data_IF_637367548446
#
_entry.id   IF_637367548446
#
_cell.length_a   1.000
_cell.length_b   1.000
_cell.length_c   1.000
_cell.angle_alpha   90.00
_cell.angle_beta   90.00
_cell.angle_gamma   90.00
#
_symmetry.space_group_name_H-M   'P 1'
#
loop_
_entity.id
_entity.type
_entity.pdbx_description
1 polymer ?
#
# COMPACT_ATOMS: atom_id res chain seq x y z
N UNK A 1 23.19 -21.55 20.88
CA UNK A 1 21.86 -21.98 20.64
C UNK A 1 20.92 -21.90 19.24
N UNK A 2 21.00 -22.50 18.34
CA UNK A 2 20.22 -22.43 17.00
C UNK A 2 18.46 -22.49 18.18
N UNK A 3 17.78 -21.36 17.74
CA UNK A 3 16.69 -21.81 18.50
C UNK A 3 15.72 -22.51 17.21
N UNK A 4 14.80 -22.85 18.21
CA UNK A 4 13.50 -23.97 17.93
C UNK A 4 12.95 -23.57 16.65
N UNK A 5 13.00 -24.57 15.23
CA UNK A 5 11.95 -24.21 14.25
C UNK A 5 10.25 -24.58 14.99
N UNK A 6 9.44 -23.73 14.21
CA UNK A 6 8.25 -24.12 14.11
C UNK A 6 7.54 -24.03 12.47
N UNK A 7 6.37 -25.01 12.18
CA UNK A 7 6.16 -24.57 11.21
C UNK A 7 4.79 -24.51 11.21
N UNK A 8 3.88 -23.90 10.16
CA UNK A 8 2.36 -23.68 9.64
C UNK A 8 2.69 -23.97 8.48
N UNK A 9 1.29 -24.70 7.88
CA UNK A 9 0.79 -24.96 6.49
C UNK A 9 -0.41 -24.37 6.67
N UNK A 10 -1.03 -23.76 5.53
CA UNK A 10 -1.99 -22.83 4.96
C UNK A 10 -2.49 -23.69 3.52
N UNK A 11 -3.53 -23.86 3.51
CA UNK A 11 -3.97 -24.57 1.95
C UNK A 11 -5.64 -24.16 1.57
N UNK A 12 -5.72 -23.11 0.76
CA UNK A 12 -6.54 -23.45 -0.15
C UNK A 12 -7.18 -23.86 -1.46
N UNK A 13 -8.30 -24.49 -1.47
CA UNK A 13 -8.69 -24.85 -3.62
C UNK A 13 -9.30 -23.63 -4.06
N UNK A 14 -8.60 -23.28 -5.04
CA UNK A 14 -9.22 -22.10 -5.72
C UNK A 14 -9.62 -22.65 -7.31
N UNK A 15 -10.69 -22.16 -8.17
CA UNK A 15 -11.23 -22.43 -9.46
C UNK A 15 -10.44 -21.57 -10.37
N UNK A 16 -8.60 -21.25 -10.32
CA UNK A 16 -8.00 -20.57 -11.34
C UNK A 16 -6.86 -21.49 -11.51
N UNK A 17 -6.28 -21.00 -12.79
CA UNK A 17 -4.96 -21.32 -13.73
C UNK A 17 -3.75 -21.01 -12.22
N UNK A 18 -2.92 -22.32 -11.90
CA UNK A 18 -1.89 -21.62 -11.05
C UNK A 18 -0.81 -20.53 -11.89
N UNK A 19 -0.79 -20.38 -13.11
CA UNK A 19 0.28 -19.42 -13.27
C UNK A 19 -0.90 -18.09 -12.92
N UNK A 20 -1.88 -17.88 -13.02
CA UNK A 20 -2.36 -16.14 -12.65
C UNK A 20 -2.07 -16.04 -11.39
N UNK A 21 -2.43 -17.00 -10.27
CA UNK A 21 -1.97 -17.41 -8.55
C UNK A 21 -0.81 -16.72 -8.31
N UNK A 22 0.37 -17.25 -9.33
CA UNK A 22 1.67 -17.06 -8.95
C UNK A 22 2.05 -15.69 -9.56
N UNK A 23 1.25 -14.87 -10.44
CA UNK A 23 1.70 -14.02 -10.88
C UNK A 23 1.17 -13.13 -9.71
N UNK A 24 -0.20 -13.21 -9.15
CA UNK A 24 -0.88 -12.07 -8.12
C UNK A 24 0.45 -12.13 -7.61
N UNK A 25 1.11 -13.29 -6.72
CA UNK A 25 1.80 -12.99 -5.49
C UNK A 25 3.48 -12.67 -6.10
N UNK A 26 3.58 -13.24 -7.21
CA UNK A 26 5.18 -12.71 -7.58
C UNK A 26 5.07 -11.00 -7.95
N UNK A 27 3.83 -10.05 -8.06
CA UNK A 27 3.80 -9.31 -8.32
C UNK A 27 3.72 -8.48 -6.56
N UNK A 28 4.76 -7.93 -5.71
CA UNK A 28 5.13 -7.61 -4.59
C UNK A 28 4.03 -6.15 -4.46
N UNK A 29 4.80 -5.18 -5.82
CA UNK A 29 4.14 -3.70 -5.72
C UNK A 29 2.76 -3.62 -5.93
N UNK A 30 1.54 -4.90 -6.46
CA UNK A 30 0.37 -4.64 -6.51
C UNK A 30 -0.45 -5.61 -4.93
N UNK A 31 0.66 -5.83 -4.01
CA UNK A 31 0.10 -6.38 -2.91
C UNK A 31 -0.40 -5.51 -1.98
N UNK A 32 -0.07 -4.16 -1.37
CA UNK A 32 -1.16 -3.31 -1.17
C UNK A 32 -2.06 -2.86 -1.21
N UNK A 33 -2.77 -3.05 -2.53
CA UNK A 33 -3.87 -3.19 -3.02
C UNK A 33 -4.78 -4.61 -3.19
N UNK A 34 -4.47 -5.74 -3.19
CA UNK A 34 -4.84 -7.04 -2.81
C UNK A 34 -4.64 -7.49 -1.74
N UNK A 35 -3.71 -8.01 -0.95
CA UNK A 35 -3.63 -8.25 0.52
C UNK A 35 -4.08 -7.19 1.31
N UNK A 36 -5.11 -7.64 2.22
CA UNK A 36 -5.61 -7.16 3.16
C UNK A 36 -4.48 -6.07 4.18
N UNK A 37 -3.70 -6.94 4.98
CA UNK A 37 -2.71 -7.25 5.73
C UNK A 37 -1.15 -5.98 5.02
N UNK A 38 -1.34 -6.23 4.32
CA UNK A 38 0.20 -5.11 3.59
C UNK A 38 -0.57 -3.79 3.15
N UNK A 39 0.30 -3.19 4.09
CA UNK A 39 0.58 -1.41 3.57
C UNK A 39 1.17 -0.69 2.86
N UNK A 40 2.51 -1.01 2.61
CA UNK A 40 3.18 -1.01 2.14
C UNK A 40 4.13 -1.27 1.06
N UNK A 41 5.13 -1.88 0.45
CA UNK A 41 5.73 -2.10 -0.39
C UNK A 41 6.82 -1.17 -0.89
N UNK A 42 8.14 -1.77 -0.48
CA UNK A 42 9.03 -0.49 -1.03
C UNK A 42 10.56 -1.69 -1.35
N UNK A 43 10.56 -1.98 -2.83
CA UNK A 43 11.54 -2.55 -3.45
C UNK A 43 12.90 -1.85 -2.96
N UNK A 44 13.96 -2.72 -2.75
CA UNK A 44 15.58 -2.45 -2.59
C UNK A 44 16.39 -2.86 -3.53
N UNK A 45 16.27 -4.36 -4.19
CA UNK A 45 16.73 -4.90 -4.76
C UNK A 45 15.53 -5.69 -5.73
N UNK A 46 15.47 -5.59 -7.22
CA UNK A 46 15.03 -6.26 -8.09
C UNK A 46 15.46 -6.47 -9.16
N UNK A 47 15.34 -8.13 -9.75
CA UNK A 47 16.10 -9.11 -10.72
C UNK A 47 14.50 -10.32 -11.33
N UNK A 48 15.04 -10.81 -12.01
CA UNK A 48 13.96 -11.61 -12.86
C UNK A 48 13.46 -12.87 -11.59
N UNK A 49 14.56 -13.33 -10.79
CA UNK A 49 14.24 -14.56 -10.31
C UNK A 49 14.55 -14.55 -8.34
N UNK A 50 14.69 -12.95 -8.48
CA UNK A 50 15.23 -12.58 -7.45
C UNK A 50 14.95 -10.99 -6.83
N UNK A 51 14.27 -11.16 -5.94
CA UNK A 51 13.73 -9.51 -5.13
C UNK A 51 14.52 -9.06 -3.74
N UNK A 52 14.80 -8.34 -3.13
CA UNK A 52 14.48 -7.77 -1.82
C UNK A 52 13.73 -6.60 -1.77
N UNK A 53 12.74 -6.73 -0.60
CA UNK A 53 11.97 -5.39 0.25
C UNK A 53 11.81 -5.26 1.30
N UNK A 54 11.40 -4.07 1.61
CA UNK A 54 11.09 -3.74 2.69
C UNK A 54 8.91 -3.75 2.28
N UNK A 55 8.66 -4.55 3.40
CA UNK A 55 7.01 -4.44 3.82
C UNK A 55 6.67 -3.73 4.83
N UNK A 56 5.48 -3.06 4.82
CA UNK A 56 4.84 -2.70 5.90
C UNK A 56 3.35 -3.41 6.07
N UNK A 57 3.29 -3.96 7.18
CA UNK A 57 1.73 -4.79 7.31
C UNK A 57 1.32 -4.35 8.51
N UNK A 58 0.17 -4.65 8.54
CA UNK A 58 -0.66 -4.99 9.79
C UNK A 58 -0.81 -6.34 10.32
N UNK A 59 0.30 -6.75 11.15
CA UNK A 59 0.21 -7.89 12.50
C UNK A 59 -0.33 -7.70 13.75
N UNK A 60 -1.30 -8.25 13.85
CA UNK A 60 -2.21 -7.82 15.65
C UNK A 60 -2.64 -6.81 15.55
N UNK A 61 -3.50 -6.01 14.65
CA UNK A 61 -3.80 -4.89 14.81
C UNK A 61 -3.40 -3.49 14.98
N UNK A 62 -1.73 -3.24 14.90
CA UNK A 62 -0.42 -2.89 14.56
C UNK A 62 0.08 -2.90 13.23
N UNK A 63 1.00 -1.83 12.87
CA UNK A 63 1.70 -1.60 11.69
C UNK A 63 3.05 -2.29 12.26
N UNK A 64 3.80 -3.26 11.32
CA UNK A 64 5.12 -3.73 11.61
C UNK A 64 6.16 -3.56 10.48
N UNK A 65 7.01 -3.46 10.52
CA UNK A 65 7.70 -3.75 9.24
C UNK A 65 8.79 -4.60 8.89
N UNK A 66 9.48 -5.06 8.11
CA UNK A 66 10.73 -6.21 7.84
C UNK A 66 11.32 -5.98 6.50
N UNK A 67 12.43 -6.47 6.24
CA UNK A 67 13.27 -6.90 4.83
C UNK A 67 12.65 -8.31 4.26
N UNK A 68 12.09 -8.24 3.51
CA UNK A 68 12.00 -9.52 2.66
C UNK A 68 12.77 -9.88 1.63
N UNK A 69 13.89 -11.35 1.27
CA UNK A 69 14.35 -11.83 0.34
C UNK A 69 13.54 -12.87 -0.23
N UNK A 70 13.23 -12.62 -1.49
CA UNK A 70 12.24 -13.66 -2.49
C UNK A 70 12.95 -14.51 -3.37
N UNK A 71 12.94 -15.58 -3.67
CA UNK A 71 13.03 -16.01 -5.28
C UNK A 71 11.73 -16.75 -5.99
N UNK A 72 11.49 -16.56 -6.88
CA UNK A 72 10.71 -16.30 -7.66
C UNK A 72 11.21 -17.75 -9.16
N UNK A 73 10.77 -18.81 -8.94
CA UNK A 73 10.48 -19.97 -9.36
C UNK A 73 8.93 -19.83 -11.08
N UNK A 74 8.92 -19.73 -11.99
CA UNK A 74 7.72 -19.27 -12.45
C UNK A 74 7.52 -20.48 -13.08
N UNK A 75 8.32 -21.27 -13.15
CA UNK A 75 7.94 -22.89 -13.81
C UNK A 75 8.02 -23.74 -12.95
N UNK A 76 8.22 -23.79 -11.90
CA UNK A 76 7.91 -24.37 -11.15
C UNK A 76 6.76 -24.06 -10.08
N UNK A 77 6.30 -23.18 -10.45
CA UNK A 77 5.11 -22.12 -9.44
C UNK A 77 5.32 -22.13 -8.47
N UNK A 78 6.56 -21.72 -7.79
CA UNK A 78 7.22 -21.65 -6.96
C UNK A 78 7.43 -20.02 -6.31
N UNK A 79 7.53 -19.71 -5.02
CA UNK A 79 8.28 -18.41 -4.34
C UNK A 79 8.64 -18.63 -3.20
N UNK A 80 9.52 -18.74 -3.00
CA UNK A 80 10.50 -18.93 -1.65
C UNK A 80 10.70 -17.61 -0.79
N UNK A 81 10.41 -17.82 0.42
CA UNK A 81 10.60 -16.01 0.95
C UNK A 81 11.59 -16.30 2.64
N UNK A 82 12.40 -15.10 2.90
CA UNK A 82 12.65 -14.98 4.31
C UNK A 82 12.99 -13.79 4.35
N UNK A 83 12.46 -13.37 6.02
CA UNK A 83 12.68 -12.28 6.31
C UNK A 83 14.26 -11.74 6.86
N UNK A 84 14.86 -11.27 6.85
CA UNK A 84 16.36 -11.40 6.58
C UNK A 84 16.35 -9.87 7.89
N UNK A 85 15.58 -9.67 8.03
CA UNK A 85 15.80 -8.71 9.47
C UNK A 85 14.27 -8.95 10.37
N UNK A 86 14.09 -9.99 11.19
CA UNK A 86 12.66 -10.07 12.15
C UNK A 86 13.10 -8.79 12.89
N UNK A 87 12.08 -8.52 13.58
CA UNK A 87 11.76 -7.97 14.77
C UNK A 87 11.91 -8.79 15.82
N UNK A 88 11.82 -8.61 17.09
CA UNK A 88 11.52 -9.74 18.18
C UNK A 88 10.00 -9.25 18.69
N UNK A 89 9.53 -10.16 19.08
CA UNK A 89 10.06 -11.46 19.78
C UNK A 89 10.22 -12.73 18.52
N UNK A 90 10.20 -12.38 17.61
CA UNK A 90 10.61 -13.25 16.33
C UNK A 90 11.65 -13.24 15.66
N UNK A 91 12.09 -14.26 16.20
CA UNK A 91 13.66 -14.15 15.41
C UNK A 91 14.46 -14.78 14.37
N UNK A 92 13.61 -15.54 13.66
CA UNK A 92 13.18 -16.13 12.07
C UNK A 92 12.34 -16.02 11.73
N UNK A 93 11.65 -15.88 10.36
CA UNK A 93 10.27 -15.85 9.98
C UNK A 93 10.42 -16.29 8.08
N UNK A 94 9.93 -17.05 7.35
CA UNK A 94 10.09 -17.41 6.25
C UNK A 94 8.89 -18.41 5.83
N UNK A 95 9.33 -19.16 4.74
CA UNK A 95 8.06 -19.79 4.39
C UNK A 95 8.36 -19.85 2.45
N UNK A 96 7.28 -20.54 1.73
CA UNK A 96 6.93 -20.73 0.60
C UNK A 96 5.70 -20.69 -0.05
N UNK A 97 5.52 -20.20 -1.02
CA UNK A 97 4.48 -20.36 -2.12
C UNK A 97 3.91 -21.14 -3.04
N UNK A 98 3.20 -22.20 -3.21
CA UNK A 98 3.42 -23.25 -3.83
C UNK A 98 1.90 -23.18 -4.57
N UNK A 99 2.04 -23.51 -5.77
CA UNK A 99 0.44 -23.26 -6.76
C UNK A 99 0.45 -25.00 -7.57
N UNK A 100 0.02 -25.36 -6.82
CA UNK A 100 -0.07 -27.01 -7.53
C UNK A 100 -1.29 -27.06 -8.25
N UNK A 101 -1.40 -27.62 -9.52
CA UNK A 101 -2.62 -27.83 -10.50
C UNK A 101 -2.86 -28.92 -9.85
N UNK A 102 -4.41 -28.94 -9.81
CA UNK A 102 -5.48 -30.30 -9.25
C UNK A 102 -5.74 -31.11 -10.32
N UNK A 103 -5.94 -32.45 -10.73
CA UNK A 103 -6.93 -33.01 -11.53
C UNK A 103 -8.14 -32.72 -11.51
N UNK A 104 -8.94 -32.45 -12.42
CA UNK A 104 -10.35 -31.56 -13.34
C UNK A 104 -10.03 -30.08 -13.06
N UNK A 105 -8.96 -29.57 -12.77
CA UNK A 105 -9.03 -27.87 -13.19
C UNK A 105 -8.89 -27.38 -11.58
N UNK A 106 -8.34 -26.36 -11.70
CA UNK A 106 -8.44 -25.38 -10.77
C UNK A 106 -6.59 -25.53 -10.27
N UNK A 107 -6.37 -24.60 -8.61
CA UNK A 107 -5.35 -25.05 -7.81
C UNK A 107 -5.99 -24.96 -6.63
N UNK A 108 -4.78 -26.00 -6.39
CA UNK A 108 -4.59 -26.37 -4.66
C UNK A 108 -3.20 -25.20 -4.34
N UNK A 109 -3.57 -23.96 -3.57
CA UNK A 109 -2.39 -22.73 -3.15
C UNK A 109 -2.45 -23.41 -1.73
N UNK A 110 -1.18 -23.54 -1.74
CA UNK A 110 -0.13 -23.88 -0.30
C UNK A 110 0.55 -22.76 0.04
N UNK A 111 0.36 -22.28 1.19
CA UNK A 111 1.47 -21.42 2.24
C UNK A 111 2.30 -21.98 2.84
N UNK A 112 3.31 -22.33 2.98
CA UNK A 112 4.20 -23.16 4.27
C UNK A 112 5.20 -21.98 4.86
N UNK A 113 4.90 -21.85 6.27
CA UNK A 113 5.61 -21.19 7.33
C UNK A 113 6.67 -21.72 7.96
N UNK A 114 7.97 -21.03 8.51
CA UNK A 114 8.52 -21.61 9.07
C UNK A 114 9.24 -20.30 10.18
N UNK A 115 9.03 -20.57 10.95
CA UNK A 115 9.45 -19.13 12.24
C UNK A 115 10.08 -20.65 13.58
N UNK A 116 10.49 -19.03 14.12
CA UNK A 116 10.92 -19.30 15.50
C UNK A 116 11.14 -18.01 16.28
N UNK A 117 11.07 -18.17 17.48
CA UNK A 117 10.86 -16.99 18.51
C UNK A 117 12.46 -17.33 19.21
N UNK A 118 12.94 -15.93 19.72
CA UNK A 118 13.98 -15.55 20.59
C UNK A 118 14.38 -16.44 21.92
N UNK A 119 13.49 -16.82 22.50
CA UNK A 119 13.63 -17.47 23.67
C UNK A 119 12.59 -19.19 23.41
N UNK A 120 12.02 -19.24 22.41
CA UNK A 120 11.08 -20.41 22.41
C UNK A 120 10.16 -20.16 23.54
N UNK A 121 9.79 -19.14 23.91
CA UNK A 121 8.55 -18.95 24.81
C UNK A 121 7.28 -19.11 24.51
N UNK A 122 6.50 -20.19 25.46
CA UNK A 122 5.16 -20.97 24.26
C UNK A 122 4.25 -19.84 24.14
N UNK A 123 4.18 -18.90 24.43
CA UNK A 123 2.88 -18.07 24.84
C UNK A 123 3.30 -17.10 23.34
N UNK A 124 4.73 -16.61 23.22
CA UNK A 124 5.10 -16.04 22.12
C UNK A 124 5.01 -17.16 21.00
N UNK A 125 5.25 -17.97 20.94
CA UNK A 125 4.92 -19.11 19.78
C UNK A 125 3.19 -19.27 19.73
N UNK A 126 2.68 -19.46 20.27
CA UNK A 126 1.47 -19.06 20.20
C UNK A 126 0.66 -17.84 19.73
N UNK A 127 1.56 -16.55 19.77
CA UNK A 127 1.10 -15.56 19.55
C UNK A 127 1.30 -15.18 18.05
N UNK A 128 2.65 -15.37 17.64
CA UNK A 128 3.39 -15.79 16.21
C UNK A 128 2.36 -17.07 15.18
N UNK A 129 2.04 -18.10 15.89
CA UNK A 129 1.37 -18.71 15.30
C UNK A 129 0.03 -18.26 15.08
N UNK A 130 -0.59 -17.51 15.96
CA UNK A 130 -2.29 -17.06 15.51
C UNK A 130 -2.30 -15.93 14.39
N UNK A 131 -0.88 -14.94 14.33
CA UNK A 131 -0.70 -13.82 13.87
C UNK A 131 -0.64 -14.54 12.59
N UNK A 132 -0.02 -15.48 12.02
CA UNK A 132 0.04 -16.31 10.91
C UNK A 132 -0.91 -16.97 10.13
N UNK A 133 -1.72 -18.12 10.94
CA UNK A 133 -2.98 -18.42 10.75
C UNK A 133 -4.31 -17.48 10.25
N UNK A 134 -4.08 -16.09 10.89
CA UNK A 134 -5.09 -15.09 10.26
C UNK A 134 -4.64 -14.65 9.11
N UNK A 135 -3.57 -14.47 9.04
CA UNK A 135 -2.58 -13.67 7.70
C UNK A 135 -2.71 -14.39 6.87
N UNK A 136 -2.29 -15.55 6.78
CA UNK A 136 -2.49 -16.48 5.47
C UNK A 136 -4.02 -16.55 5.27
N UNK A 137 -4.72 -17.23 6.23
CA UNK A 137 -6.13 -17.34 5.50
C UNK A 137 -6.43 -15.99 5.13
N UNK A 138 -6.54 -14.66 5.36
CA UNK A 138 -6.36 -13.33 4.64
C UNK A 138 -5.95 -13.48 3.42
N UNK A 139 -4.72 -13.82 3.74
CA UNK A 139 -3.71 -13.91 2.17
C UNK A 139 -4.30 -14.54 0.86
N UNK A 140 -4.73 -16.06 1.36
CA UNK A 140 -5.35 -17.08 0.31
C UNK A 140 -6.36 -16.65 -0.06
N UNK A 141 -7.64 -16.31 0.48
CA UNK A 141 -8.69 -15.57 0.17
C UNK A 141 -8.59 -14.33 -0.38
N UNK A 142 -7.60 -13.44 -0.56
CA UNK A 142 -7.59 -12.51 -1.01
C UNK A 142 -7.29 -13.06 -2.67
N UNK A 143 -6.49 -13.88 -2.78
CA UNK A 143 -6.02 -14.77 -3.98
C UNK A 143 -6.86 -15.20 -4.79
N UNK A 144 -7.90 -15.80 -3.87
CA UNK A 144 -8.96 -16.92 -4.48
C UNK A 144 -10.31 -15.69 -4.73
N UNK A 145 -10.50 -14.44 -4.45
CA UNK A 145 -10.92 -13.76 -4.65
C UNK A 145 -11.28 -12.96 -5.79
N UNK A 146 -9.55 -12.65 -6.44
CA UNK A 146 -8.85 -11.66 -7.35
C UNK A 146 -9.26 -12.55 -8.48
N UNK A 147 -8.77 -14.02 -8.17
CA UNK A 147 -8.57 -14.89 -9.25
C UNK A 147 -10.08 -15.44 -9.96
N UNK A 148 -10.78 -15.25 -9.26
CA UNK A 148 -12.45 -15.88 -9.33
C UNK A 148 -12.96 -14.67 -9.99
N UNK A 149 -12.82 -13.37 -10.30
CA UNK A 149 -13.25 -12.11 -10.76
C UNK A 149 -13.58 -12.35 -11.92
N UNK A 150 -13.18 -13.59 -12.86
CA UNK A 150 -13.94 -13.52 -14.17
C UNK A 150 -13.04 -12.53 -15.10
N UNK A 151 -11.67 -11.84 -14.39
CA UNK A 151 -11.02 -11.29 -15.61
C UNK A 151 -9.17 -10.99 -15.41
N UNK A 152 -8.76 -10.97 -16.32
CA UNK A 152 -7.60 -11.07 -16.04
C UNK A 152 -6.45 -10.26 -15.53
N UNK A 153 -6.11 -10.56 -13.87
CA UNK A 153 -5.99 -9.69 -12.75
C UNK A 153 -5.19 -8.18 -12.92
N UNK A 154 -4.43 -7.93 -14.72
CA UNK A 154 -3.92 -6.51 -15.17
C UNK A 154 -5.22 -6.21 -15.04
N UNK A 155 -6.15 -6.19 -15.58
CA UNK A 155 -7.59 -5.95 -15.86
C UNK A 155 -8.00 -4.99 -14.88
N UNK A 156 -7.93 -5.62 -13.44
CA UNK A 156 -8.81 -4.96 -12.16
C UNK A 156 -7.96 -4.73 -11.37
N UNK A 157 -6.47 -5.21 -11.29
CA UNK A 157 -5.82 -4.23 -10.91
C UNK A 157 -4.86 -3.01 -11.48
N UNK A 158 -5.00 -2.21 -10.96
CA UNK A 158 -4.67 -0.76 -12.07
C UNK A 158 -3.75 0.10 -11.02
N UNK A 159 -2.47 0.68 -11.74
CA UNK A 159 -1.67 1.53 -10.96
C UNK A 159 -1.36 2.63 -11.90
N UNK A 160 -1.51 3.62 -11.47
CA UNK A 160 -1.18 5.01 -12.18
C UNK A 160 -0.46 5.95 -11.26
N UNK A 161 -0.10 7.49 -11.98
CA UNK A 161 0.71 8.25 -11.38
C UNK A 161 0.18 9.52 -12.14
N UNK A 162 0.41 10.72 -10.88
CA UNK A 162 0.65 11.95 -11.45
C UNK A 162 1.95 12.48 -11.00
N UNK A 163 2.50 13.53 -11.19
CA UNK A 163 3.37 13.99 -11.12
C UNK A 163 3.34 15.69 -11.53
N UNK A 164 3.89 16.54 -10.50
CA UNK A 164 4.26 18.27 -10.55
C UNK A 164 5.64 18.17 -9.88
N UNK A 165 6.20 19.37 -10.73
CA UNK A 165 7.16 20.16 -10.43
C UNK A 165 6.85 21.12 -10.02
N UNK A 166 7.60 21.99 -9.25
CA UNK A 166 7.37 23.48 -8.57
C UNK A 166 8.37 24.13 -7.53
N UNK A 167 8.61 25.29 -7.82
CA UNK A 167 9.28 26.14 -6.53
C UNK A 167 9.21 25.33 -5.14
N UNK A 168 10.30 25.26 -4.52
CA UNK A 168 9.95 25.19 -3.32
C UNK A 168 10.77 23.86 -2.32
N UNK A 169 10.64 23.79 -1.06
CA UNK A 169 11.52 22.32 -0.71
C UNK A 169 10.37 21.68 -0.11
N UNK A 170 11.39 20.68 -0.26
CA UNK A 170 10.95 19.01 -0.25
C UNK A 170 10.14 18.69 0.92
N UNK A 171 10.64 19.39 2.33
CA UNK A 171 9.98 19.32 3.96
C UNK A 171 8.90 19.66 3.93
N UNK A 172 8.21 20.88 2.98
CA UNK A 172 7.39 21.95 2.85
C UNK A 172 6.36 21.28 2.23
N UNK A 173 6.08 20.77 0.87
CA UNK A 173 5.64 20.08 0.27
C UNK A 173 5.41 18.54 1.37
N UNK A 174 5.97 18.06 1.37
CA UNK A 174 5.93 16.65 2.63
C UNK A 174 5.00 17.08 4.07
N UNK A 175 5.50 18.14 4.63
CA UNK A 175 4.79 18.61 5.70
C UNK A 175 3.22 19.11 5.53
N UNK A 176 2.80 19.37 4.48
CA UNK A 176 1.77 19.90 4.03
C UNK A 176 1.20 18.52 3.71
N UNK A 177 1.42 17.22 3.06
CA UNK A 177 0.69 16.49 3.11
C UNK A 177 0.50 15.13 4.30
N UNK A 178 1.54 15.32 4.98
CA UNK A 178 1.79 14.47 6.67
C UNK A 178 1.00 15.03 7.45
N UNK A 179 0.90 16.70 7.30
CA UNK A 179 -0.27 17.28 8.58
C UNK A 179 -1.27 17.37 7.89
N UNK A 180 -2.19 16.02 7.72
CA UNK A 180 -3.42 16.06 7.33
C UNK A 180 -4.65 16.39 7.96
N UNK A 181 -4.17 16.54 9.23
CA UNK A 181 -4.74 17.05 10.54
C UNK A 181 -5.82 18.33 10.40
N UNK A 182 -4.97 18.85 9.16
CA UNK A 182 -5.19 20.72 8.94
C UNK A 182 -5.75 20.47 7.54
N UNK A 183 -6.06 19.70 6.89
CA UNK A 183 -6.58 19.50 5.53
C UNK A 183 -8.02 19.67 5.11
N UNK A 184 -9.11 19.44 6.52
CA UNK A 184 -9.94 20.35 6.37
C UNK A 184 -10.00 22.16 6.70
N UNK A 185 -8.94 22.40 6.42
CA UNK A 185 -9.09 24.31 6.56
C UNK A 185 -7.92 24.39 5.44
N UNK A 186 -7.47 23.52 4.72
CA UNK A 186 -6.23 23.56 3.76
C UNK A 186 -7.17 22.92 2.18
N UNK A 187 -7.62 22.40 2.17
CA UNK A 187 -8.28 21.88 1.07
C UNK A 187 -10.03 21.77 1.05
N UNK A 188 -10.70 22.57 0.00
CA UNK A 188 -12.15 22.46 -0.09
C UNK A 188 -12.97 21.66 -0.72
N UNK A 189 -12.26 20.18 -0.74
CA UNK A 189 -13.04 19.47 -0.74
C UNK A 189 -12.76 18.38 0.87
N UNK A 190 -12.24 19.12 1.30
CA UNK A 190 -12.32 17.97 2.47
C UNK A 190 -13.11 18.72 3.77
N UNK A 191 -14.12 18.70 4.29
CA UNK A 191 -15.11 18.98 5.26
C UNK A 191 -14.62 18.39 6.97
N UNK A 192 -14.26 17.53 6.76
CA UNK A 192 -13.84 16.79 8.50
C UNK A 192 -12.25 15.48 8.12
N UNK A 193 -11.47 15.74 9.05
CA UNK A 193 -10.65 14.91 9.39
C UNK A 193 -10.66 14.86 10.33
N UNK A 194 -10.11 13.72 11.52
CA UNK A 194 -9.59 12.76 12.24
C UNK A 194 -8.07 12.03 11.85
N UNK A 195 -7.57 12.49 12.77
CA UNK A 195 -5.94 11.97 12.36
C UNK A 195 -5.24 11.37 13.63
N UNK A 196 -4.65 10.28 13.96
CA UNK A 196 -4.00 9.55 14.99
C UNK A 196 -2.82 9.46 14.38
N UNK A 197 -1.69 9.59 15.46
CA UNK A 197 -0.44 8.41 14.80
C UNK A 197 0.58 8.06 16.17
N UNK A 198 0.25 6.80 16.47
CA UNK A 198 0.78 6.09 17.20
C UNK A 198 0.60 4.48 16.45
N UNK A 199 2.35 4.11 16.67
CA UNK A 199 3.79 4.72 17.09
C UNK A 199 3.80 5.92 15.77
N UNK A 200 4.84 7.00 16.47
CA UNK A 200 5.15 8.08 15.35
C UNK A 200 5.55 7.55 14.05
N UNK A 201 4.84 8.09 12.86
CA UNK A 201 5.76 7.78 11.58
C UNK A 201 4.66 6.68 10.88
N UNK A 202 2.95 6.55 11.83
CA UNK A 202 1.98 5.55 11.67
C UNK A 202 0.59 6.14 11.80
N UNK A 203 -0.19 6.62 10.71
CA UNK A 203 -0.64 7.43 11.33
C UNK A 203 -2.26 6.55 10.36
N UNK A 204 -3.52 6.78 11.32
CA UNK A 204 -4.65 6.53 10.81
C UNK A 204 -5.29 7.80 10.53
N UNK A 205 -6.04 8.15 9.78
CA UNK A 205 -6.35 9.33 8.43
C UNK A 205 -7.83 8.26 8.61
N UNK A 206 -9.12 9.29 8.88
CA UNK A 206 -10.40 9.38 8.79
C UNK A 206 -10.51 11.08 8.52
N UNK A 207 -11.50 10.58 6.94
CA UNK A 207 -11.74 12.15 6.52
C UNK A 207 -13.04 11.97 5.42
N UNK A 208 -14.04 13.23 5.34
CA UNK A 208 -14.98 13.39 5.23
C UNK A 208 -14.73 13.96 3.71
N UNK A 209 -14.51 13.79 2.61
CA UNK A 209 -14.54 14.27 1.08
C UNK A 209 -16.20 14.58 0.55
N UNK A 210 -16.18 15.75 -0.05
CA UNK A 210 -17.37 16.06 -0.49
C UNK A 210 -17.08 16.17 -2.29
N UNK A 211 -18.03 15.83 -2.95
CA UNK A 211 -17.60 15.67 -4.26
C UNK A 211 -18.91 16.93 -4.98
N UNK A 212 -18.35 16.86 -5.79
CA UNK A 212 -18.81 18.06 -6.72
C UNK A 212 -20.60 18.07 -7.04
N UNK A 213 -21.04 17.11 -6.70
CA UNK A 213 -22.85 16.41 -6.70
C UNK A 213 -23.07 16.87 -4.69
N UNK A 214 -21.94 17.32 -4.01
CA UNK A 214 -22.26 17.74 -2.71
C UNK A 214 -22.70 16.33 -2.18
N UNK A 215 -22.97 15.18 -2.29
CA UNK A 215 -22.72 13.69 -1.43
C UNK A 215 -21.23 13.89 -0.83
N UNK A 216 -21.56 13.33 0.26
CA UNK A 216 -20.19 13.62 1.10
C UNK A 216 -19.47 11.71 1.68
N UNK A 217 -18.21 11.64 1.34
CA UNK A 217 -17.68 10.24 1.34
C UNK A 217 -16.59 10.01 2.47
N UNK A 218 -16.67 8.83 3.47
CA UNK A 218 -16.22 9.17 4.08
C UNK A 218 -14.89 7.81 3.96
N UNK A 219 -13.68 8.20 4.01
CA UNK A 219 -12.48 6.88 3.82
C UNK A 219 -11.83 7.12 5.11
N UNK A 220 -11.21 5.80 5.22
CA UNK A 220 -10.64 5.66 6.56
C UNK A 220 -9.11 5.08 5.94
N UNK A 221 -7.95 5.66 6.35
CA UNK A 221 -6.92 5.15 5.70
C UNK A 221 -5.66 4.64 7.05
N UNK A 222 -4.48 3.84 6.75
CA UNK A 222 -3.73 3.81 7.72
C UNK A 222 -2.66 4.10 6.63
N UNK A 223 -1.70 4.78 7.11
CA UNK A 223 -0.14 5.89 6.53
C UNK A 223 1.30 5.52 6.91
N UNK A 224 2.11 5.31 6.55
CA UNK A 224 3.27 4.54 6.85
C UNK A 224 4.32 6.54 5.79
N UNK A 225 4.97 6.70 7.02
CA UNK A 225 5.36 8.30 6.67
C UNK A 225 6.95 8.03 6.67
N UNK A 226 7.94 8.85 5.90
CA UNK A 226 9.06 8.50 5.96
C UNK A 226 9.44 9.82 5.58
N UNK A 227 9.82 11.09 6.83
CA UNK A 227 10.01 12.12 6.70
C UNK A 227 11.89 12.19 5.89
N UNK A 228 11.88 13.40 4.91
CA UNK A 228 10.69 14.55 4.39
C UNK A 228 10.47 13.62 2.93
N UNK A 229 10.45 12.49 2.77
CA UNK A 229 10.93 11.36 1.19
C UNK A 229 9.11 11.26 0.81
N UNK A 230 8.71 10.54 1.91
CA UNK A 230 7.42 9.69 1.04
C UNK A 230 6.77 9.18 2.01
N UNK A 231 5.04 9.38 1.61
CA UNK A 231 3.92 9.10 2.59
C UNK A 231 3.10 7.57 1.91
N UNK A 232 3.63 6.41 2.11
CA UNK A 232 2.03 5.24 1.57
C UNK A 232 1.05 5.01 2.55
N UNK A 233 0.41 4.92 1.68
CA UNK A 233 -1.07 4.56 2.33
C UNK A 233 -2.10 3.57 2.15
N UNK A 234 -2.90 3.10 2.85
CA UNK A 234 -4.07 1.89 2.51
C UNK A 234 -4.99 2.42 2.77
N UNK A 235 -6.35 2.02 1.67
CA UNK A 235 -7.34 2.24 2.41
C UNK A 235 -8.19 1.19 3.21
N UNK A 236 -8.82 1.06 4.45
CA UNK A 236 -9.22 0.37 5.12
C UNK A 236 -10.83 0.63 4.66
N UNK A 237 -11.24 2.04 4.31
CA UNK A 237 -12.51 1.94 3.78
C UNK A 237 -12.13 2.77 2.67
N UNK A 238 -12.96 2.07 1.69
CA UNK A 238 -12.58 2.18 0.23
C UNK A 238 -14.28 2.36 -0.57
N UNK A 239 -14.11 3.67 -1.69
CA UNK A 239 -14.90 3.74 -2.09
C UNK A 239 -15.57 1.99 -3.32
N UNK A 240 -17.03 2.34 -3.47
CA UNK A 240 -17.79 1.08 -3.39
C UNK A 240 -17.39 0.51 -4.85
N UNK A 241 -16.48 1.48 -5.67
CA UNK A 241 -15.87 0.76 -7.24
C UNK A 241 -14.92 0.01 -6.67
N UNK A 242 -14.22 -0.41 -5.66
CA UNK A 242 -12.90 -0.99 -4.94
C UNK A 242 -12.84 -1.95 -4.17
N UNK A 243 -12.06 -2.83 -4.30
CA UNK A 243 -12.01 -3.78 -3.59
C UNK A 243 -10.76 -3.52 -2.85
N UNK A 244 -9.83 -2.84 -3.04
CA UNK A 244 -8.88 -2.66 -2.23
C UNK A 244 -8.29 -1.17 -2.91
N UNK A 245 -7.33 0.06 -2.08
CA UNK A 245 -6.85 1.07 -2.67
C UNK A 245 -5.38 1.24 -1.94
N UNK A 246 -4.53 1.57 -2.75
CA UNK A 246 -3.11 1.78 -1.80
C UNK A 246 -2.76 3.15 -2.76
N UNK A 247 -2.14 4.00 -2.28
CA UNK A 247 -1.15 4.76 -2.36
C UNK A 247 0.15 5.59 -1.86
N UNK A 248 0.80 6.17 -2.88
CA UNK A 248 2.28 7.04 -2.45
C UNK A 248 2.07 8.04 -2.61
N UNK A 249 2.36 9.19 -2.09
CA UNK A 249 3.11 10.14 -2.17
C UNK A 249 4.70 10.09 -2.15
N UNK A 250 5.29 11.01 -3.03
CA UNK A 250 6.89 10.80 -3.13
C UNK A 250 6.73 12.01 -3.30
N UNK A 251 7.93 12.07 -2.67
CA UNK A 251 8.62 13.86 -2.66
C UNK A 251 10.37 14.12 -2.95
N UNK A 252 10.97 14.65 -3.99
CA UNK A 252 12.01 14.55 -4.25
C UNK A 252 12.61 15.74 -4.84
N UNK A 253 14.12 16.01 -4.57
CA UNK A 253 14.69 17.27 -5.08
C UNK A 253 14.45 17.29 -7.02
N UNK A 254 14.31 18.40 -7.68
CA UNK A 254 14.04 18.51 -8.80
C UNK A 254 15.04 19.06 -9.58
N UNK A 255 15.92 19.68 -8.62
CA UNK A 255 17.45 20.62 -9.57
C UNK A 255 16.71 22.01 -9.26
N UNK A 256 17.54 23.12 -9.02
CA UNK A 256 17.15 24.61 -8.88
C UNK A 256 16.34 25.14 -7.87
N UNK A 257 16.40 24.43 -6.57
CA UNK A 257 15.22 24.74 -5.56
C UNK A 257 14.27 24.12 -5.84
N UNK A 258 13.92 23.23 -6.74
CA UNK A 258 12.73 22.62 -6.92
C UNK A 258 12.23 21.32 -6.51
N UNK A 259 10.84 21.31 -6.25
CA UNK A 259 10.41 19.90 -5.53
C UNK A 259 9.44 18.95 -6.74
N UNK A 260 9.76 18.10 -6.96
CA UNK A 260 9.26 16.80 -7.79
C UNK A 260 8.38 16.07 -6.74
N UNK A 261 7.45 16.39 -6.69
CA UNK A 261 5.74 15.66 -6.14
C UNK A 261 5.31 14.64 -7.66
N UNK A 262 5.22 13.23 -6.47
CA UNK A 262 4.72 11.88 -7.33
C UNK A 262 3.30 11.61 -6.10
N UNK A 263 2.45 11.69 -7.06
CA UNK A 263 0.74 10.92 -6.33
C UNK A 263 0.94 9.53 -6.89
N UNK A 264 1.15 8.24 -6.70
CA UNK A 264 0.77 7.12 -6.97
C UNK A 264 -0.53 6.30 -6.26
N UNK A 265 -0.43 5.78 -7.43
CA UNK A 265 -2.45 5.08 -7.25
C UNK A 265 -2.30 3.09 -7.67
N UNK A 266 -2.78 2.72 -6.40
CA UNK A 266 -2.73 1.12 -6.91
C UNK A 266 -3.71 1.00 -6.54
N UNK A 267 -4.89 0.51 -7.60
CA UNK A 267 -6.39 -0.39 -7.11
C UNK A 267 -6.79 -1.43 -7.51
N UNK A 268 -7.32 -2.46 -6.67
CA UNK A 268 -8.18 -3.48 -7.40
C UNK A 268 -9.62 -3.03 -7.33
N UNK A 269 -10.34 -2.95 -8.44
CA UNK A 269 -11.54 -3.04 -8.75
C UNK A 269 -12.86 -3.76 -8.59
N UNK A 270 -14.05 -3.60 -8.42
CA UNK A 270 -14.98 -4.43 -8.02
C UNK A 270 -15.54 -4.37 -9.39
N UNK A 271 -15.63 -5.49 -10.57
CA UNK A 271 -16.05 -5.54 -11.67
C UNK A 271 -17.69 -6.00 -11.31
N UNK A 272 -18.26 -6.05 -10.32
CA UNK A 272 -19.61 -6.46 -9.82
C UNK A 272 -20.40 -5.26 -9.44
N UNK A 273 -19.79 -4.00 -9.15
CA UNK A 273 -20.04 -2.96 -8.80
C UNK A 273 -20.40 -2.37 -10.09
N UNK A 274 -19.68 -2.35 -11.12
CA UNK A 274 -20.18 -1.45 -12.18
C UNK A 274 -21.22 -0.99 -12.51
N UNK A 275 -22.27 -2.26 -12.59
CA UNK A 275 -23.65 -1.83 -13.31
C UNK A 275 -23.75 -0.83 -11.97
N UNK A 276 -24.01 -0.82 -11.02
CA UNK A 276 -24.50 -0.45 -9.90
C UNK A 276 -24.29 0.98 -9.92
N UNK A 277 -22.83 1.53 -9.88
CA UNK A 277 -21.68 2.98 -9.57
C UNK A 277 -22.10 4.22 -10.91
N UNK A 278 -21.71 2.84 -11.87
CA UNK A 278 -21.46 3.93 -13.34
C UNK A 278 -22.78 4.07 -14.24
N UNK A 279 -23.72 2.67 -13.86
CA UNK A 279 -24.65 2.52 -14.23
C UNK A 279 -25.17 1.17 -15.59
N UNK A 280 -25.81 0.83 -15.88
CA UNK A 280 -26.45 0.13 -17.00
C UNK A 280 -25.74 -0.40 -18.33
N UNK A 281 -25.12 -0.70 -18.76
CA UNK A 281 -24.14 -1.29 -19.73
C UNK A 281 -22.57 -0.35 -19.89
N UNK A 282 -22.61 -0.13 -18.53
CA UNK A 282 -21.01 0.11 -18.33
C UNK A 282 -19.92 -1.15 -18.48
N UNK A 283 -18.92 -0.64 -18.42
CA UNK A 283 -17.59 -1.65 -18.66
C UNK A 283 -16.60 -1.62 -17.84
N UNK A 284 -15.47 -2.71 -17.33
CA UNK A 284 -14.95 -2.75 -16.79
C UNK A 284 -13.60 -1.28 -16.87
N UNK A 285 -13.37 -1.37 -18.46
CA UNK A 285 -12.74 -0.55 -18.88
C UNK A 285 -13.05 0.86 -18.55
N UNK A 286 -14.56 1.63 -18.43
CA UNK A 286 -15.48 2.64 -18.21
C UNK A 286 -14.73 3.07 -17.04
N UNK A 287 -14.79 1.73 -15.99
CA UNK A 287 -14.25 1.71 -14.56
C UNK A 287 -13.03 2.17 -14.35
N UNK A 288 -11.83 1.96 -15.10
CA UNK A 288 -10.63 2.12 -15.27
C UNK A 288 -10.61 3.22 -15.67
N UNK A 289 -11.62 4.01 -16.51
CA UNK A 289 -11.27 5.15 -16.89
C UNK A 289 -11.88 6.41 -15.91
N UNK A 290 -12.93 5.86 -15.05
CA UNK A 290 -13.67 6.75 -14.18
C UNK A 290 -12.41 6.69 -12.83
N UNK A 291 -12.51 5.47 -12.27
CA UNK A 291 -11.27 5.21 -11.31
C UNK A 291 -9.80 6.48 -11.61
N UNK A 292 -9.28 5.89 -12.27
CA UNK A 292 -7.98 7.25 -12.96
C UNK A 292 -8.44 8.22 -13.00
N UNK A 293 -9.38 8.81 -13.71
CA UNK A 293 -9.65 10.34 -13.58
C UNK A 293 -10.41 10.92 -12.55
N UNK A 294 -10.94 10.22 -11.34
CA UNK A 294 -11.54 10.96 -10.28
C UNK A 294 -10.62 10.90 -9.31
N UNK A 295 -9.49 9.66 -8.71
CA UNK A 295 -9.09 9.98 -8.37
C UNK A 295 -7.46 10.82 -8.37
N UNK A 296 -7.13 10.41 -10.15
CA UNK A 296 -6.27 11.69 -9.92
C UNK A 296 -6.47 13.06 -9.59
N UNK A 297 -7.52 13.27 -10.54
CA UNK A 297 -7.63 14.66 -9.91
C UNK A 297 -7.88 15.45 -8.69
N UNK A 298 -7.79 14.31 -7.60
CA UNK A 298 -8.10 14.42 -6.28
C UNK A 298 -6.96 14.69 -5.99
N UNK A 299 -6.21 13.65 -5.88
CA UNK A 299 -4.44 13.79 -5.66
C UNK A 299 -3.79 15.31 -6.69
N UNK A 300 -4.24 15.18 -8.06
CA UNK A 300 -3.64 16.59 -8.04
C UNK A 300 -3.76 17.89 -7.89
N UNK A 301 -5.35 17.90 -7.24
CA UNK A 301 -5.84 19.23 -6.47
C UNK A 301 -4.64 19.26 -5.28
N UNK A 302 -4.79 18.07 -4.24
CA UNK A 302 -3.89 18.09 -2.91
C UNK A 302 -2.22 18.37 -3.37
N UNK A 303 -1.68 18.08 -4.59
CA UNK A 303 -0.39 18.25 -4.77
C UNK A 303 -0.48 19.58 -4.98
N UNK A 304 -1.41 20.34 -5.72
CA UNK A 304 -1.33 22.26 -6.06
C UNK A 304 -1.21 22.56 -5.19
N UNK A 305 -2.24 22.53 -4.02
CA UNK A 305 -2.18 23.19 -2.75
C UNK A 305 -0.80 23.13 -2.01
N UNK A 306 0.04 21.59 -2.17
CA UNK A 306 1.19 21.17 -1.50
C UNK A 306 2.17 22.71 -2.28
N UNK A 307 2.13 22.45 -3.32
CA UNK A 307 3.03 23.13 -4.20
C UNK A 307 2.77 24.94 -3.79
N UNK A 308 1.40 25.29 -3.85
CA UNK A 308 1.54 26.28 -3.54
C UNK A 308 1.88 26.75 -1.92
N UNK A 309 1.54 26.33 -0.82
CA UNK A 309 2.10 25.88 0.64
C UNK A 309 4.03 26.25 0.20
N UNK A 310 4.38 24.89 -0.41
CA UNK A 310 6.09 25.15 -0.38
C UNK A 310 6.45 26.26 -0.99
N UNK A 311 6.34 27.15 -2.00
CA UNK A 311 6.62 28.38 -2.69
C UNK A 311 6.08 29.56 -1.69
N UNK A 312 5.19 29.63 -1.04
CA UNK A 312 4.53 31.01 0.22
C UNK A 312 5.82 30.62 1.16
N UNK A 313 5.90 29.52 1.65
CA UNK A 313 6.94 29.13 3.05
C UNK A 313 8.63 29.97 2.35
N UNK A 314 8.80 29.54 0.86
CA UNK A 314 10.40 30.06 0.57
C UNK A 314 10.23 31.44 0.05
N UNK A 315 9.50 32.22 -0.06
CA UNK A 315 9.23 33.50 -0.25
C UNK A 315 9.11 34.13 1.17
N UNK A 316 9.04 33.67 1.92
CA UNK A 316 9.15 34.12 3.71
C UNK A 316 10.15 34.30 4.10
N UNK A 317 10.93 32.64 3.36
CA UNK A 317 12.32 33.03 3.87
C UNK A 317 12.89 33.67 3.35
N UNK A 318 13.07 33.95 1.80
CA UNK A 318 13.92 34.78 1.44
C UNK A 318 13.46 36.69 1.78
N UNK A 319 12.29 37.08 2.12
CA UNK A 319 12.25 38.26 2.80
C UNK A 319 12.68 38.21 3.80
N UNK A 320 12.86 37.34 4.94
CA UNK A 320 13.49 37.34 5.75
C UNK A 320 14.60 37.78 5.95
N UNK A 321 15.44 36.81 5.04
CA UNK A 321 16.82 36.63 4.88
C UNK A 321 17.29 38.27 4.30
N UNK A 322 16.63 38.91 3.73
CA UNK A 322 16.87 40.15 2.70
C UNK A 322 16.66 41.17 3.94
N UNK A 323 15.56 41.28 4.61
CA UNK A 323 14.98 42.10 6.06
C UNK A 323 16.36 42.27 7.40
N UNK A 324 17.06 41.04 7.40
CA UNK A 324 17.95 40.79 7.86
C UNK A 324 19.07 41.44 7.85
N UNK A 325 19.53 41.65 6.36
CA UNK A 325 21.07 42.62 5.80
C UNK A 325 20.82 43.80 5.53
N UNK A 326 20.01 44.57 6.04
CA UNK A 326 19.71 46.32 6.04
C UNK A 326 19.84 46.38 7.53
N UNK A 327 19.86 46.36 8.22
CA UNK A 327 20.72 46.89 9.70
C UNK A 327 22.04 46.84 10.09
N UNK A 328 22.89 47.51 9.05
CA UNK A 328 24.44 47.93 9.55
C UNK A 328 24.34 49.57 9.00
#
# INVERSE_FOLDING_TARGET
MTPRRHTAEHTLDVAARPEVLYELVADAAAWPAVFGPTVHVRHLERGDRAERFRIWATVNGAVSDWTSRRTLDPEGLRVTFRQERSRAPIAAMGGEWRFEPRPGGGTRLVLLHDFAAEDDDPETVRWIRAALDRNSAAELDALARVAELGHPAREVVLTFTDTLRFPGAVSDAYAFVHRADLWARRLPHVSRVRLTEEPPGVQDLEMDTVTADGSAHTTRSVRVCEEPSWIAYKQRITPRLLLGHSGLWEFAPGGDGTTVATARHTVLLDPSAVPEVLGAGRTLADARAHVRDALGRNSLATLRHAAAFAASASESASESASGAGTSA
#
